data_IF_213767668751
#
_entry.id   IF_213767668751
#
_cell.length_a   1.000
_cell.length_b   1.000
_cell.length_c   1.000
_cell.angle_alpha   90.00
_cell.angle_beta   90.00
_cell.angle_gamma   90.00
#
_symmetry.space_group_name_H-M   'P 1'
#
loop_
_entity.id
_entity.type
_entity.pdbx_description
1 polymer ?
#
# COMPACT_ATOMS: atom_id res chain seq x y z
N UNK A 1 17.86 -20.22 8.23
CA UNK A 1 18.18 -20.97 9.50
C UNK A 1 17.25 -22.40 8.59
N UNK A 2 18.26 -23.41 8.92
CA UNK A 2 18.31 -24.52 8.00
C UNK A 2 17.60 -25.84 8.44
N UNK A 3 16.32 -25.87 7.43
CA UNK A 3 15.05 -26.37 7.55
C UNK A 3 15.29 -28.12 7.67
N UNK A 4 16.86 -28.08 7.48
CA UNK A 4 17.13 -29.73 7.47
C UNK A 4 16.73 -30.29 8.84
N UNK A 5 17.36 -29.24 9.88
CA UNK A 5 16.84 -30.01 11.54
C UNK A 5 15.63 -30.35 11.55
N UNK A 6 14.70 -29.64 11.30
CA UNK A 6 13.43 -30.44 11.38
C UNK A 6 12.58 -31.26 10.79
N UNK A 7 13.23 -31.73 9.50
CA UNK A 7 13.43 -33.36 8.71
C UNK A 7 13.60 -33.73 9.28
N UNK A 8 15.04 -33.77 9.88
CA UNK A 8 15.81 -35.09 11.09
C UNK A 8 14.87 -35.19 12.23
N UNK A 9 14.43 -34.46 12.66
CA UNK A 9 13.57 -34.33 14.02
C UNK A 9 12.14 -35.34 13.71
N UNK A 10 11.49 -34.75 12.53
CA UNK A 10 10.20 -35.53 12.26
C UNK A 10 10.95 -36.65 11.78
N UNK A 11 11.90 -36.81 11.18
CA UNK A 11 12.21 -38.20 11.01
C UNK A 11 12.37 -39.00 12.11
N UNK A 12 13.35 -38.63 13.50
CA UNK A 12 13.54 -39.29 14.63
C UNK A 12 12.33 -39.47 15.22
N UNK A 13 11.28 -38.77 15.26
CA UNK A 13 10.19 -39.28 15.81
C UNK A 13 9.18 -40.12 15.30
N UNK A 14 9.80 -40.32 14.07
CA UNK A 14 8.51 -41.28 13.18
C UNK A 14 9.29 -42.87 13.51
N UNK A 15 10.61 -43.00 13.47
CA UNK A 15 11.44 -43.98 13.88
C UNK A 15 11.17 -44.69 14.92
N UNK A 16 10.75 -43.20 16.17
CA UNK A 16 10.82 -43.67 17.80
C UNK A 16 8.85 -44.30 17.76
N UNK A 17 7.99 -43.71 17.08
CA UNK A 17 6.50 -43.99 16.90
C UNK A 17 6.31 -44.92 16.08
N UNK A 18 7.43 -45.66 15.58
CA UNK A 18 7.35 -46.96 15.02
C UNK A 18 7.70 -48.22 15.85
N UNK A 19 9.13 -47.50 16.69
CA UNK A 19 9.41 -48.42 17.41
C UNK A 19 8.19 -48.95 18.69
N UNK A 20 7.45 -47.80 18.95
CA UNK A 20 7.00 -48.28 20.26
C UNK A 20 5.46 -48.61 19.58
N UNK A 21 4.65 -48.27 18.37
CA UNK A 21 3.46 -49.06 17.56
C UNK A 21 4.19 -50.48 16.84
N UNK A 22 5.29 -50.76 17.00
CA UNK A 22 5.47 -52.25 16.66
C UNK A 22 5.64 -53.35 17.71
N UNK A 23 5.98 -52.72 19.19
CA UNK A 23 6.42 -53.44 20.24
C UNK A 23 5.29 -54.28 20.93
N UNK A 24 3.36 -54.03 20.47
CA UNK A 24 2.38 -54.80 21.24
C UNK A 24 2.21 -55.72 19.86
N UNK A 25 2.47 -55.84 18.99
CA UNK A 25 2.14 -56.06 17.66
C UNK A 25 3.56 -57.78 17.24
N UNK A 26 4.41 -57.94 17.67
CA UNK A 26 5.35 -58.73 17.58
C UNK A 26 4.42 -60.24 17.17
N UNK A 27 3.32 -60.73 17.10
CA UNK A 27 2.82 -62.11 16.65
C UNK A 27 2.30 -61.68 15.21
N UNK A 28 2.18 -60.66 14.58
CA UNK A 28 1.64 -60.35 12.81
C UNK A 28 2.57 -59.08 12.47
N UNK A 29 3.86 -59.45 12.59
CA UNK A 29 4.74 -58.43 11.83
C UNK A 29 3.62 -58.25 10.44
N UNK A 30 3.50 -59.02 9.21
CA UNK A 30 2.69 -58.75 8.41
C UNK A 30 1.78 -57.70 8.37
N UNK A 31 1.05 -57.69 9.18
CA UNK A 31 0.20 -56.47 9.48
C UNK A 31 0.82 -55.23 9.91
N UNK A 32 1.72 -54.72 10.43
CA UNK A 32 2.41 -53.80 11.26
C UNK A 32 2.88 -53.33 9.83
N UNK A 33 3.80 -53.79 8.92
CA UNK A 33 4.01 -53.68 7.93
C UNK A 33 2.92 -52.66 6.66
N UNK A 34 2.02 -52.92 7.05
CA UNK A 34 1.04 -52.58 5.89
C UNK A 34 0.45 -51.49 6.43
N UNK A 35 0.53 -51.45 7.75
CA UNK A 35 -0.53 -50.09 8.34
C UNK A 35 0.02 -48.81 8.46
N UNK A 36 2.01 -48.89 7.96
CA UNK A 36 2.46 -47.76 8.04
C UNK A 36 2.40 -46.75 6.92
N UNK A 37 2.43 -47.76 5.79
CA UNK A 37 2.21 -47.09 4.52
C UNK A 37 0.84 -46.02 4.71
N UNK A 38 0.46 -47.37 5.02
CA UNK A 38 -1.45 -46.47 4.52
C UNK A 38 -1.28 -45.29 5.78
N UNK A 39 -1.13 -45.27 7.13
CA UNK A 39 -0.67 -43.85 8.24
C UNK A 39 -0.29 -42.65 7.29
N UNK A 40 1.29 -43.35 6.86
CA UNK A 40 1.81 -42.28 5.98
C UNK A 40 0.91 -41.17 4.86
N UNK A 41 0.23 -42.53 3.80
CA UNK A 41 -0.49 -42.10 2.92
C UNK A 41 -1.97 -40.99 3.68
N UNK A 42 -2.50 -41.85 4.28
CA UNK A 42 -3.40 -40.95 5.12
C UNK A 42 -3.13 -39.63 5.73
N UNK A 43 -1.99 -39.27 6.71
CA UNK A 43 -1.31 -38.12 7.05
C UNK A 43 -0.81 -37.49 5.82
N UNK A 44 -0.33 -37.90 4.63
CA UNK A 44 0.21 -37.03 3.53
C UNK A 44 -1.24 -36.43 2.47
N UNK A 45 -2.04 -37.00 2.37
CA UNK A 45 -3.67 -37.06 2.05
C UNK A 45 -4.38 -35.84 2.95
N UNK A 46 -4.23 -36.22 3.96
CA UNK A 46 -4.66 -35.11 5.14
C UNK A 46 -4.33 -33.83 5.24
N UNK A 47 -2.78 -33.89 4.90
CA UNK A 47 -1.80 -32.57 5.00
C UNK A 47 -2.12 -31.93 3.39
N UNK A 48 -2.30 -32.67 2.75
CA UNK A 48 -2.74 -32.32 1.07
C UNK A 48 -4.12 -31.79 0.99
N UNK A 49 -5.13 -32.10 1.34
CA UNK A 49 -6.52 -31.81 1.71
C UNK A 49 -6.56 -30.90 2.73
N UNK A 50 -5.84 -30.35 3.79
CA UNK A 50 -6.24 -29.33 4.71
C UNK A 50 -5.57 -27.85 3.81
N UNK A 51 -4.89 -27.92 2.74
CA UNK A 51 -4.72 -26.67 1.92
C UNK A 51 -4.16 -26.32 2.02
N UNK A 52 -2.92 -26.92 3.11
CA UNK A 52 -1.51 -25.72 3.56
C UNK A 52 -0.22 -25.87 2.00
N UNK A 53 -0.27 -26.49 1.12
CA UNK A 53 0.31 -26.41 -0.09
C UNK A 53 0.50 -25.23 -0.81
N UNK A 54 -1.35 -25.11 -1.02
CA UNK A 54 -1.59 -23.72 -2.34
C UNK A 54 -0.80 -22.68 -1.41
N UNK A 55 -1.19 -21.95 -0.25
CA UNK A 55 -0.46 -21.27 0.45
C UNK A 55 0.73 -20.97 0.69
N UNK A 56 1.42 -22.49 1.27
CA UNK A 56 2.90 -22.45 0.95
C UNK A 56 3.60 -22.13 -0.41
N UNK A 57 2.79 -23.05 -1.73
CA UNK A 57 3.31 -22.27 -2.42
C UNK A 57 3.16 -21.15 -2.98
N UNK A 58 1.97 -20.13 -2.89
CA UNK A 58 2.40 -18.81 -2.84
C UNK A 58 2.83 -18.10 -2.10
N UNK A 59 3.12 -18.71 -1.06
CA UNK A 59 4.51 -17.75 -0.02
C UNK A 59 5.70 -18.11 -0.66
N UNK A 60 6.26 -19.06 -1.12
CA UNK A 60 7.06 -19.78 -2.01
C UNK A 60 7.75 -18.45 -2.81
N UNK A 61 6.76 -18.29 -3.80
CA UNK A 61 6.61 -17.57 -4.45
C UNK A 61 6.50 -16.30 -4.23
N UNK A 62 5.90 -15.25 -3.48
CA UNK A 62 6.26 -14.58 -2.95
C UNK A 62 7.65 -13.91 -2.38
N UNK A 63 8.07 -14.86 -1.54
CA UNK A 63 9.50 -14.74 -1.13
C UNK A 63 10.76 -14.63 -2.43
N UNK A 64 10.39 -15.61 -3.64
CA UNK A 64 11.13 -15.29 -4.64
C UNK A 64 11.02 -14.13 -5.24
N UNK A 65 9.55 -13.72 -5.64
CA UNK A 65 9.53 -12.43 -6.19
C UNK A 65 9.98 -10.99 -5.54
N UNK A 66 10.16 -11.58 -3.76
CA UNK A 66 10.74 -10.54 -3.62
C UNK A 66 12.36 -10.00 -3.01
N UNK A 67 12.90 -11.29 -3.13
CA UNK A 67 13.94 -11.68 -3.41
C UNK A 67 14.54 -10.99 -4.35
N UNK A 68 13.86 -11.62 -5.65
CA UNK A 68 14.30 -10.79 -7.12
C UNK A 68 14.33 -9.36 -6.90
N UNK A 69 13.19 -9.20 -6.99
CA UNK A 69 13.01 -7.30 -6.08
C UNK A 69 14.32 -6.55 -5.27
N UNK A 70 14.54 -7.09 -4.60
CA UNK A 70 15.30 -7.10 -3.71
C UNK A 70 16.85 -6.90 -4.53
N UNK A 71 17.06 -8.20 -4.95
CA UNK A 71 18.29 -8.10 -5.91
C UNK A 71 18.46 -6.95 -7.06
N UNK A 72 17.79 -6.66 -7.94
CA UNK A 72 17.20 -5.88 -8.77
C UNK A 72 17.75 -4.34 -7.93
N UNK A 73 17.34 -4.16 -7.18
CA UNK A 73 16.88 -2.92 -6.00
C UNK A 73 18.28 -2.60 -5.47
N UNK A 74 19.23 -3.80 -5.57
CA UNK A 74 20.94 -3.88 -5.14
C UNK A 74 22.24 -3.58 -6.43
N UNK A 75 21.17 -3.82 -7.57
CA UNK A 75 22.12 -3.92 -8.51
C UNK A 75 22.25 -2.76 -9.39
N UNK A 76 20.82 -2.14 -8.87
CA UNK A 76 20.45 -0.63 -9.54
C UNK A 76 21.75 0.55 -8.90
N UNK A 77 22.26 1.19 -10.01
CA UNK A 77 23.55 2.06 -9.53
C UNK A 77 22.50 3.48 -9.57
N UNK A 78 21.37 3.46 -9.93
CA UNK A 78 21.13 4.98 -9.56
C UNK A 78 19.78 5.03 -10.03
N UNK A 79 19.04 6.16 -9.96
CA UNK A 79 17.71 6.56 -10.26
C UNK A 79 17.10 6.53 -11.83
N UNK A 80 17.77 6.28 -12.30
CA UNK A 80 17.48 6.65 -13.93
C UNK A 80 17.71 5.05 -14.62
N UNK A 81 18.75 4.41 -13.78
CA UNK A 81 18.74 2.49 -13.91
C UNK A 81 17.26 1.89 -13.56
N UNK A 82 16.87 2.65 -12.23
CA UNK A 82 15.09 1.49 -12.05
C UNK A 82 13.81 2.17 -12.86
N UNK A 83 14.18 3.59 -13.51
CA UNK A 83 13.14 4.56 -14.11
C UNK A 83 13.44 3.50 -15.36
N UNK A 84 14.25 2.92 -16.24
CA UNK A 84 14.37 2.32 -17.13
C UNK A 84 14.22 0.89 -17.24
N UNK A 85 14.68 0.34 -16.27
CA UNK A 85 13.77 -1.08 -15.86
C UNK A 85 12.52 -1.11 -15.60
N UNK A 86 11.44 -0.09 -14.99
CA UNK A 86 10.49 0.16 -14.73
C UNK A 86 9.70 0.02 -15.79
N UNK A 87 10.18 1.37 -16.51
CA UNK A 87 9.22 1.23 -18.26
C UNK A 87 9.48 -0.01 -18.96
N UNK A 88 10.07 -0.70 -19.29
CA UNK A 88 10.55 -1.98 -20.17
C UNK A 88 9.94 -2.65 -19.28
N UNK A 89 9.30 -2.84 -17.66
CA UNK A 89 8.11 -3.89 -17.38
C UNK A 89 6.42 -3.10 -17.64
N UNK A 90 6.93 -1.79 -17.83
CA UNK A 90 5.20 -1.40 -17.92
C UNK A 90 5.04 -1.57 -19.88
N UNK A 91 6.21 -1.69 -20.88
CA UNK A 91 5.95 -1.69 -21.82
C UNK A 91 5.03 -3.58 -21.81
N UNK A 92 5.88 -4.14 -21.54
CA UNK A 92 5.08 -5.59 -20.69
C UNK A 92 3.62 -5.76 -20.54
N UNK A 93 3.45 -5.10 -19.52
CA UNK A 93 2.33 -4.77 -19.10
C UNK A 93 1.42 -3.28 -18.48
N UNK A 94 1.25 -2.80 -20.32
CA UNK A 94 0.92 -1.16 -19.88
C UNK A 94 -0.44 -0.81 -19.30
N UNK A 95 -1.13 -1.85 -18.74
CA UNK A 95 -2.39 -1.35 -17.69
C UNK A 95 -2.09 -1.50 -16.34
N UNK A 96 -0.76 -2.11 -15.89
CA UNK A 96 -0.06 -2.20 -14.66
C UNK A 96 -0.44 -0.46 -13.77
N UNK A 97 -1.92 -0.22 -12.99
CA UNK A 97 -1.94 1.11 -12.18
C UNK A 97 -0.77 1.36 -11.17
N UNK A 98 -0.46 0.44 -10.45
CA UNK A 98 0.30 0.12 -9.70
C UNK A 98 1.89 0.26 -10.46
N UNK A 99 2.44 0.00 -11.16
CA UNK A 99 3.71 0.34 -11.81
C UNK A 99 3.65 1.47 -12.61
N UNK A 100 2.68 2.47 -13.16
CA UNK A 100 2.72 3.78 -13.73
C UNK A 100 2.85 4.58 -11.84
N UNK A 101 1.90 4.39 -11.05
CA UNK A 101 1.76 4.90 -9.45
C UNK A 101 3.31 4.58 -9.36
N UNK A 102 4.28 3.71 -8.96
CA UNK A 102 5.58 3.82 -8.39
C UNK A 102 6.46 4.42 -9.71
N UNK A 103 6.65 4.42 -11.00
CA UNK A 103 7.11 5.35 -11.74
C UNK A 103 7.02 6.90 -11.48
N UNK A 104 5.71 7.14 -11.44
CA UNK A 104 4.96 8.65 -11.32
C UNK A 104 6.10 9.03 -9.94
N UNK A 105 5.82 8.57 -8.75
CA UNK A 105 6.65 8.47 -7.38
C UNK A 105 8.51 8.82 -7.88
N UNK A 106 9.04 7.41 -8.74
CA UNK A 106 10.20 8.13 -8.89
C UNK A 106 10.99 9.58 -9.97
N UNK A 107 9.82 9.34 -10.82
CA UNK A 107 9.95 10.81 -11.41
C UNK A 107 9.74 12.35 -10.14
N UNK A 108 9.21 11.97 -9.44
CA UNK A 108 8.61 13.23 -8.45
C UNK A 108 9.93 13.05 -7.67
N UNK A 109 10.69 12.32 -7.05
CA UNK A 109 11.58 12.12 -6.52
C UNK A 109 12.65 12.44 -7.19
N UNK A 110 12.93 12.62 -8.41
CA UNK A 110 13.94 13.00 -9.44
C UNK A 110 13.34 14.74 -9.55
N UNK A 111 12.84 14.79 -8.89
CA UNK A 111 11.92 16.61 -9.77
C UNK A 111 11.46 16.71 -11.04
N UNK A 112 11.40 15.43 -11.09
CA UNK A 112 10.76 15.63 -13.06
C UNK A 112 9.04 15.68 -13.23
N UNK A 113 8.66 16.41 -12.56
CA UNK A 113 7.36 17.41 -12.72
C UNK A 113 6.42 16.92 -13.07
N UNK A 114 6.89 17.31 -15.03
CA UNK A 114 6.05 16.58 -16.32
C UNK A 114 5.90 15.26 -16.24
N UNK A 115 6.99 14.42 -16.17
CA UNK A 115 7.12 12.84 -15.95
C UNK A 115 6.04 11.83 -14.99
N UNK A 116 5.92 12.69 -14.02
CA UNK A 116 5.54 12.38 -12.86
C UNK A 116 4.10 12.47 -12.66
N UNK A 117 3.58 13.70 -13.13
CA UNK A 117 2.34 13.78 -13.51
C UNK A 117 1.35 12.66 -14.82
N UNK A 118 2.14 12.57 -15.63
CA UNK A 118 2.30 11.91 -16.86
C UNK A 118 2.03 10.28 -15.93
N UNK A 119 2.64 9.44 -15.58
CA UNK A 119 2.51 8.69 -14.63
C UNK A 119 1.72 8.72 -13.56
N UNK A 120 1.38 9.16 -12.96
CA UNK A 120 0.53 9.36 -12.16
C UNK A 120 -1.02 9.11 -12.57
N UNK A 121 -1.27 9.93 -13.73
CA UNK A 121 -2.53 10.39 -14.52
C UNK A 121 -2.39 8.66 -15.40
N UNK A 122 -2.27 8.04 -15.72
CA UNK A 122 -2.09 6.74 -16.12
C UNK A 122 -2.97 5.82 -14.89
N UNK A 123 -1.52 5.99 -13.46
CA UNK A 123 -2.03 5.12 -12.69
C UNK A 123 -3.69 5.40 -12.12
N UNK A 124 -3.90 6.68 -11.95
CA UNK A 124 -5.45 7.15 -11.65
C UNK A 124 -6.28 7.01 -12.66
N UNK A 125 -6.13 6.64 -14.41
CA UNK A 125 -6.78 6.07 -15.50
C UNK A 125 -7.31 4.84 -15.21
N UNK A 126 -6.19 3.85 -14.99
CA UNK A 126 -6.06 2.65 -14.86
C UNK A 126 -7.41 2.34 -13.46
N UNK A 127 -6.84 3.18 -12.48
CA UNK A 127 -7.62 2.52 -11.16
C UNK A 127 -8.20 3.80 -10.66
N UNK A 128 -9.02 4.12 -11.04
CA UNK A 128 -10.04 5.87 -10.86
C UNK A 128 -10.80 5.86 -9.22
N UNK A 129 -10.74 4.52 -8.68
CA UNK A 129 -11.73 4.33 -7.12
C UNK A 129 -10.19 4.48 -6.46
N UNK A 130 -8.77 4.37 -6.59
CA UNK A 130 -7.65 4.17 -5.81
C UNK A 130 -7.68 5.97 -4.81
N UNK A 131 -7.87 5.96 -4.04
CA UNK A 131 -7.90 7.24 -3.27
C UNK A 131 -6.01 7.39 -3.54
N UNK A 132 -5.52 7.07 -3.15
CA UNK A 132 -3.80 6.93 -3.09
C UNK A 132 -3.29 7.67 -4.51
N UNK A 133 -3.70 7.28 -5.86
CA UNK A 133 -4.16 7.53 -7.00
C UNK A 133 -4.40 8.94 -7.46
N UNK A 134 -5.33 9.13 -6.65
CA UNK A 134 -6.15 10.22 -7.44
C UNK A 134 -5.74 11.05 -6.84
N UNK A 135 -5.06 11.24 -5.20
CA UNK A 135 -4.30 12.05 -4.52
C UNK A 135 -3.03 12.38 -5.23
N UNK A 136 -1.76 11.43 -5.64
CA UNK A 136 -0.62 12.03 -5.88
C UNK A 136 -1.14 12.37 -7.02
N UNK A 137 -1.76 11.98 -7.97
CA UNK A 137 -2.37 12.86 -9.51
C UNK A 137 -2.42 14.36 -9.18
N UNK A 138 -4.11 14.56 -7.98
CA UNK A 138 -3.80 16.04 -7.90
C UNK A 138 -2.40 16.71 -7.63
N UNK A 139 -1.79 16.41 -6.48
CA UNK A 139 -0.67 16.87 -5.51
C UNK A 139 0.26 17.21 -6.66
N UNK A 140 0.60 16.29 -7.73
CA UNK A 140 1.30 16.33 -8.83
C UNK A 140 1.24 17.42 -10.02
N UNK A 141 -0.28 17.61 -10.02
CA UNK A 141 -0.65 18.52 -10.27
C UNK A 141 -0.62 19.76 -10.31
N UNK A 142 -0.70 20.20 -8.97
CA UNK A 142 -0.68 21.21 -8.11
C UNK A 142 0.82 21.63 -7.76
N UNK A 143 1.91 20.20 -7.83
CA UNK A 143 3.74 20.93 -7.79
C UNK A 143 3.97 21.30 -9.34
N UNK A 144 3.40 20.65 -10.57
CA UNK A 144 3.47 20.79 -11.77
C UNK A 144 2.91 22.68 -11.94
N UNK A 145 2.18 23.03 -11.26
CA UNK A 145 1.52 24.00 -11.30
C UNK A 145 1.75 25.22 -10.59
N UNK A 146 3.31 24.88 -10.36
CA UNK A 146 3.96 25.80 -8.68
C UNK A 146 3.36 26.17 -7.87
N UNK A 147 2.34 25.22 -7.19
CA UNK A 147 1.85 25.68 -5.76
C UNK A 147 0.23 26.39 -6.07
N UNK A 148 0.13 26.67 -7.70
CA UNK A 148 -1.44 27.59 -7.71
C UNK A 148 -2.44 26.09 -8.41
N UNK A 149 -3.23 26.37 -7.45
CA UNK A 149 -4.25 25.63 -7.82
C UNK A 149 -5.45 25.91 -9.07
N UNK A 150 -5.28 24.82 -9.79
CA UNK A 150 -6.56 24.63 -10.79
C UNK A 150 -7.44 24.07 -10.89
N UNK A 151 -8.60 24.05 -11.59
CA UNK A 151 -9.93 23.55 -11.67
C UNK A 151 -9.73 22.15 -11.81
N UNK A 152 -9.31 21.68 -12.50
CA UNK A 152 -8.82 19.75 -12.50
C UNK A 152 -8.72 19.82 -11.60
N UNK A 153 -7.40 20.23 -10.55
CA UNK A 153 -6.98 19.86 -9.30
C UNK A 153 -8.08 20.23 -8.40
N UNK A 154 -8.77 20.82 -8.13
CA UNK A 154 -9.96 21.42 -7.17
C UNK A 154 -10.52 20.01 -7.34
N UNK A 155 -10.95 19.49 -8.67
CA UNK A 155 -12.50 18.59 -8.79
C UNK A 155 -11.46 17.41 -8.60
N UNK A 156 -10.22 17.22 -8.90
CA UNK A 156 -10.05 15.71 -8.26
C UNK A 156 -10.26 15.26 -6.98
N UNK A 157 -10.19 16.81 -5.95
CA UNK A 157 -10.11 16.85 -4.41
C UNK A 157 -11.10 16.69 -3.99
N UNK A 158 -12.73 17.43 -4.99
CA UNK A 158 -13.72 17.64 -4.37
C UNK A 158 -14.52 15.90 -5.05
N UNK A 159 -13.94 15.52 -6.19
CA UNK A 159 -14.32 13.98 -6.71
C UNK A 159 -13.84 12.77 -4.92
N UNK A 160 -12.76 13.11 -4.82
CA UNK A 160 -12.52 12.29 -3.22
C UNK A 160 -12.98 12.49 -2.29
N UNK A 161 -13.53 13.93 -1.57
CA UNK A 161 -14.46 13.80 -1.08
C UNK A 161 -15.56 13.65 -1.12
N UNK A 162 -16.38 13.31 -2.44
CA UNK A 162 -17.24 12.70 -2.44
C UNK A 162 -17.33 11.30 -2.47
N UNK A 163 -16.68 10.52 -2.83
CA UNK A 163 -16.24 9.38 -2.75
C UNK A 163 -16.12 8.62 -0.82
N UNK A 164 -15.26 9.50 -0.50
CA UNK A 164 -14.90 9.31 0.65
C UNK A 164 -15.06 10.88 1.34
N UNK A 165 -15.83 11.43 2.46
CA UNK A 165 -15.99 12.46 2.76
C UNK A 165 -15.26 13.24 4.40
N UNK A 166 -14.37 11.80 4.40
CA UNK A 166 -13.18 12.31 5.54
C UNK A 166 -11.70 11.85 4.82
N UNK A 167 -11.50 12.02 3.79
CA UNK A 167 -10.19 11.42 3.17
C UNK A 167 -9.75 12.87 3.43
N UNK A 168 -8.40 13.19 4.49
CA UNK A 168 -7.63 14.01 5.11
C UNK A 168 -7.03 14.83 4.22
N UNK A 169 -6.45 14.24 3.22
CA UNK A 169 -5.25 14.73 2.34
C UNK A 169 -6.56 15.95 1.52
N UNK A 170 -7.55 15.48 0.63
CA UNK A 170 -8.63 16.22 0.39
C UNK A 170 -9.01 16.91 1.11
N UNK A 171 -9.36 16.90 2.21
CA UNK A 171 -9.72 18.26 3.49
C UNK A 171 -8.94 19.29 3.58
N UNK A 172 -7.43 18.75 3.33
CA UNK A 172 -6.21 19.31 3.83
C UNK A 172 -6.25 20.56 2.46
N UNK A 173 -6.09 19.96 1.46
CA UNK A 173 -5.78 20.78 0.32
C UNK A 173 -6.75 21.36 -0.44
N UNK A 174 -8.39 21.17 -0.03
CA UNK A 174 -9.42 22.13 -0.57
C UNK A 174 -9.42 23.22 0.44
N UNK A 175 -9.25 23.21 2.10
CA UNK A 175 -8.60 24.25 3.07
C UNK A 175 -8.04 25.28 2.39
N UNK A 176 -7.04 24.45 2.30
CA UNK A 176 -5.21 25.20 1.69
C UNK A 176 -6.29 26.43 0.46
N UNK A 177 -6.64 25.78 -0.72
CA UNK A 177 -7.31 26.00 -1.95
C UNK A 177 -8.26 27.64 -1.54
N UNK A 178 -9.25 26.62 -0.65
CA UNK A 178 -10.46 28.11 -0.05
C UNK A 178 -9.73 28.77 0.78
N UNK A 179 -8.56 28.66 1.29
CA UNK A 179 -8.16 30.21 2.11
C UNK A 179 -7.27 30.83 1.54
N UNK A 180 -6.49 30.38 0.16
CA UNK A 180 -5.99 31.27 -0.46
C UNK A 180 -6.55 32.13 -1.09
N UNK A 181 -7.77 31.32 -1.80
CA UNK A 181 -9.19 32.18 -2.65
C UNK A 181 -9.96 33.40 -1.73
N UNK A 182 -9.28 33.39 -1.03
CA UNK A 182 -10.45 34.34 0.15
C UNK A 182 -11.69 33.34 0.89
N UNK A 183 -11.90 32.17 1.02
CA UNK A 183 -13.39 31.47 1.29
C UNK A 183 -13.16 31.00 2.75
N UNK A 184 -13.00 32.07 3.44
CA UNK A 184 -12.72 31.70 4.50
C UNK A 184 -13.50 30.85 5.46
N UNK A 185 -15.09 30.73 4.92
CA UNK A 185 -15.65 29.96 5.77
C UNK A 185 -15.60 29.18 4.89
N UNK A 186 -15.40 28.70 3.99
CA UNK A 186 -15.34 27.07 3.37
C UNK A 186 -13.69 26.82 3.93
N UNK A 187 -12.47 27.02 4.12
CA UNK A 187 -11.57 26.71 5.03
C UNK A 187 -11.78 26.26 6.12
N UNK A 188 -12.58 27.12 7.20
CA UNK A 188 -12.62 26.64 8.63
C UNK A 188 -13.84 25.38 8.35
N UNK A 189 -14.59 25.16 7.38
CA UNK A 189 -15.33 24.11 7.27
C UNK A 189 -14.45 23.05 7.01
N UNK A 190 -13.42 22.90 5.99
CA UNK A 190 -12.83 21.61 5.91
C UNK A 190 -11.96 21.12 6.65
N UNK A 191 -11.55 22.90 7.54
CA UNK A 191 -10.61 22.13 8.69
C UNK A 191 -10.81 21.57 9.99
N UNK A 192 -12.28 22.18 10.15
CA UNK A 192 -13.01 21.14 11.64
C UNK A 192 -13.38 19.83 11.36
N UNK A 193 -13.38 19.54 9.76
CA UNK A 193 -14.09 18.06 9.67
C UNK A 193 -12.39 17.65 9.62
N UNK A 194 -11.34 18.07 9.10
CA UNK A 194 -10.23 17.73 9.69
C UNK A 194 -9.88 17.15 10.84
N UNK A 195 -9.86 18.08 11.58
CA UNK A 195 -9.96 18.22 13.59
C UNK A 195 -10.53 17.17 14.37
N UNK A 196 -11.61 16.53 13.23
CA UNK A 196 -12.80 14.97 14.21
C UNK A 196 -11.87 13.92 13.76
N UNK A 197 -10.97 14.34 12.65
CA UNK A 197 -10.09 12.35 12.10
C UNK A 197 -8.99 12.69 12.93
N UNK A 198 -7.74 14.23 13.16
CA UNK A 198 -6.66 13.91 13.76
C UNK A 198 -7.13 13.73 15.51
N UNK A 199 -5.72 13.22 15.45
CA UNK A 199 -5.53 12.83 16.98
C UNK A 199 -5.35 14.69 17.61
N UNK A 200 -6.17 14.56 18.76
CA UNK A 200 -6.45 16.23 19.39
C UNK A 200 -5.31 17.11 19.46
N UNK A 201 -4.34 16.33 20.14
CA UNK A 201 -2.97 16.53 20.95
C UNK A 201 -1.98 16.40 19.61
N UNK A 202 -2.28 16.12 19.15
CA UNK A 202 -0.67 16.28 17.44
C UNK A 202 -0.39 17.24 17.15
N UNK A 203 0.91 17.59 16.68
CA UNK A 203 1.35 18.85 15.76
C UNK A 203 0.36 19.28 14.77
N UNK A 204 -0.33 18.41 14.09
CA UNK A 204 -1.05 18.50 12.71
C UNK A 204 -2.78 19.42 13.41
N UNK A 205 -2.92 18.60 14.62
CA UNK A 205 -4.26 19.55 15.15
C UNK A 205 -3.93 20.36 15.69
N UNK A 206 -2.71 21.08 16.40
CA UNK A 206 -2.52 22.38 16.73
C UNK A 206 -2.05 23.40 15.83
N UNK A 207 -1.49 22.66 14.55
CA UNK A 207 -1.54 23.71 13.31
C UNK A 207 -2.65 23.93 12.28
N UNK A 208 -3.78 23.19 12.34
CA UNK A 208 -5.04 23.45 11.79
C UNK A 208 -5.88 24.80 13.00
N UNK A 209 -6.07 24.04 14.14
CA UNK A 209 -6.35 25.43 14.74
C UNK A 209 -5.82 26.25 14.64
N UNK A 210 -4.79 26.72 14.53
CA UNK A 210 -4.28 27.75 14.20
C UNK A 210 -4.54 28.82 13.03
N UNK A 211 -4.32 27.58 11.84
CA UNK A 211 -5.21 28.00 10.21
C UNK A 211 -6.60 28.58 10.36
N UNK A 212 -7.47 27.80 11.22
CA UNK A 212 -8.71 28.41 11.62
C UNK A 212 -8.61 29.70 12.29
N UNK A 213 -7.79 30.12 13.60
CA UNK A 213 -7.77 30.94 14.49
C UNK A 213 -7.38 31.94 13.18
N UNK A 214 -6.26 32.13 12.47
CA UNK A 214 -6.05 32.81 11.24
C UNK A 214 -7.05 33.65 10.25
N UNK A 215 -8.23 32.46 9.48
CA UNK A 215 -9.11 32.63 8.45
C UNK A 215 -9.92 33.19 9.26
N UNK A 216 -10.65 33.32 10.65
CA UNK A 216 -11.43 34.00 11.39
C UNK A 216 -11.33 35.04 11.74
N UNK A 217 -10.16 35.36 11.78
CA UNK A 217 -9.39 36.94 12.23
C UNK A 217 -9.46 38.06 10.83
N UNK A 218 -9.16 37.18 9.60
CA UNK A 218 -9.61 37.71 7.95
C UNK A 218 -11.03 38.27 7.88
N UNK A 219 -11.91 37.13 8.23
CA UNK A 219 -13.56 37.23 8.49
C UNK A 219 -13.65 38.44 9.55
N UNK A 220 -13.24 38.73 10.74
CA UNK A 220 -13.67 39.98 11.54
C UNK A 220 -13.22 40.97 10.94
N UNK A 221 -12.10 41.34 10.48
CA UNK A 221 -11.38 42.29 9.28
C UNK A 221 -11.99 42.94 8.83
N UNK A 222 -12.61 41.70 7.88
CA UNK A 222 -13.51 42.29 6.41
C UNK A 222 -14.63 42.55 6.72
N UNK A 223 -15.23 42.23 7.79
CA UNK A 223 -16.75 43.02 8.64
C UNK A 223 -16.62 44.63 8.92
N UNK A 224 -15.25 44.38 9.78
CA UNK A 224 -14.91 45.81 10.36
C UNK A 224 -14.78 46.78 9.31
N UNK A 225 -14.25 46.30 8.29
CA UNK A 225 -14.04 47.76 6.92
C UNK A 225 -15.39 48.05 6.07
N UNK A 226 -16.36 47.34 6.05
CA UNK A 226 -17.64 47.52 5.34
C UNK A 226 -18.92 47.50 6.70
N UNK A 227 -18.35 48.38 8.03
CA UNK A 227 -18.93 49.68 8.71
C UNK A 227 -18.30 50.62 9.04
#
# INVERSE_FOLDING_TARGET
MNEWWLLSLLCGLTVLANIFMIYPLRRRLLASYLLVPIVFLAAFSGYFYWGSFGSWQQYVHLLDSQKKANEVLKSIKGPQELIEKLRAKLDDNPKSAKGWYLLGRLYSSQNEKQNAVDAFAKAYQFESTNEQFAVNYAHSLWVLNNYQFTEQTTEIFNRLLKLNPNQPDALSMLAMDAFTSHAYEDAIDYWQRLLKIVPTQSEEAQAIRKAIAKAEEHIRLKNKNID
#
